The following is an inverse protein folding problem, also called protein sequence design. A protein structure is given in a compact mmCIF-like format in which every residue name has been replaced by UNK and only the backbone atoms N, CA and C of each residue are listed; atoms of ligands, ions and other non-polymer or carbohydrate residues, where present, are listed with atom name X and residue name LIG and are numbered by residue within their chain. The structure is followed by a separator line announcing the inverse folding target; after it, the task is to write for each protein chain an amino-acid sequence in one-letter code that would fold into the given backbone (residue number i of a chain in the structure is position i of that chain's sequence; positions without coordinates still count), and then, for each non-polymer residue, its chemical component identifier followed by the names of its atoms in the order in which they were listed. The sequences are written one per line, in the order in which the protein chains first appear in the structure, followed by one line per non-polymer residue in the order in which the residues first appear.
data_IF_818749156182
#
_entry.id   IF_818749156182
#
_cell.length_a   1.000
_cell.length_b   1.000
_cell.length_c   1.000
_cell.angle_alpha   90.00
_cell.angle_beta   90.00
_cell.angle_gamma   90.00
#
_symmetry.space_group_name_H-M   'P 1'
#
loop_
_entity.id
_entity.type
_entity.pdbx_description
1 polymer ?
#
# COMPACT_ATOMS: atom_id res chain seq x y z
N UNK A 1 11.91 3.34 -17.02
CA UNK A 1 11.23 3.14 -15.74
C UNK A 1 11.84 4.18 -15.02
N UNK A 2 10.50 4.79 -14.40
CA UNK A 2 10.83 5.54 -13.85
C UNK A 2 11.26 5.58 -12.16
N UNK A 3 11.99 6.23 -11.50
CA UNK A 3 11.93 6.17 -9.91
C UNK A 3 11.06 6.12 -8.97
N UNK A 4 10.77 5.08 -8.39
CA UNK A 4 9.38 4.94 -7.36
C UNK A 4 8.92 6.59 -6.54
N UNK A 5 10.57 7.31 -6.34
CA UNK A 5 9.82 8.77 -5.58
C UNK A 5 9.39 9.48 -7.26
N UNK A 6 9.97 9.77 -8.04
CA UNK A 6 9.02 10.44 -9.57
C UNK A 6 7.69 9.94 -9.50
N UNK A 7 7.37 8.71 -9.23
CA UNK A 7 6.07 7.85 -9.17
C UNK A 7 5.07 8.84 -7.98
N UNK A 8 5.65 8.86 -7.17
CA UNK A 8 4.70 9.63 -5.79
C UNK A 8 5.25 11.01 -5.61
N UNK A 9 5.67 11.36 -6.48
CA UNK A 9 5.75 13.13 -6.59
C UNK A 9 5.06 13.09 -7.54
N UNK A 10 4.73 12.55 -9.05
CA UNK A 10 3.62 12.93 -9.84
C UNK A 10 2.54 12.34 -9.50
N UNK A 11 2.27 11.63 -8.67
CA UNK A 11 0.99 11.08 -7.85
C UNK A 11 0.68 12.39 -6.67
N UNK A 12 1.14 12.74 -5.84
CA UNK A 12 1.26 14.13 -4.93
C UNK A 12 0.94 15.53 -6.37
N UNK A 13 1.29 15.52 -7.31
CA UNK A 13 0.44 17.07 -8.12
C UNK A 13 -0.49 16.35 -9.12
N UNK A 14 -0.83 15.43 -9.01
CA UNK A 14 -2.32 15.13 -9.43
C UNK A 14 -3.54 15.12 -8.30
N UNK A 15 -3.17 14.71 -7.24
CA UNK A 15 -3.76 15.11 -5.74
C UNK A 15 -3.32 15.97 -4.82
N UNK A 16 -3.49 16.98 -4.77
CA UNK A 16 -3.11 18.40 -4.01
C UNK A 16 -2.84 17.79 -2.27
N UNK A 17 -3.92 17.06 -1.96
CA UNK A 17 -4.01 16.67 -0.77
C UNK A 17 -3.46 15.59 0.09
N UNK A 18 -2.84 14.93 -1.29
CA UNK A 18 -1.46 13.44 -0.51
C UNK A 18 -1.13 14.12 0.27
N UNK A 19 -0.99 13.25 1.52
CA UNK A 19 -0.43 13.17 2.63
C UNK A 19 0.75 11.84 1.98
N UNK A 20 2.36 12.35 2.42
CA UNK A 20 3.06 11.95 1.96
C UNK A 20 4.50 12.01 2.84
N UNK A 21 4.22 11.17 4.57
CA UNK A 21 5.46 11.83 5.29
C UNK A 21 6.63 10.55 5.24
N UNK A 22 7.92 11.55 4.96
CA UNK A 22 8.67 10.68 4.94
C UNK A 22 9.67 10.14 5.94
N UNK A 23 10.13 9.42 5.86
CA UNK A 23 11.78 8.82 7.14
C UNK A 23 12.45 10.21 7.48
N UNK A 24 12.33 10.30 8.84
CA UNK A 24 13.76 10.79 9.08
C UNK A 24 14.29 9.74 9.85
N UNK A 25 15.60 9.33 9.25
CA UNK A 25 15.97 8.28 9.58
C UNK A 25 17.32 8.11 10.82
N UNK A 26 17.59 9.71 11.31
CA UNK A 26 17.61 9.80 12.34
C UNK A 26 16.80 10.36 13.65
N UNK A 27 15.65 9.86 13.17
CA UNK A 27 14.17 9.64 14.07
C UNK A 27 14.15 8.13 14.32
N UNK A 28 14.36 7.31 13.32
CA UNK A 28 14.34 5.98 13.16
C UNK A 28 15.05 5.03 12.89
N UNK A 29 15.36 4.25 13.88
CA UNK A 29 16.65 3.03 14.01
C UNK A 29 16.21 1.99 12.31
N UNK A 30 17.17 1.86 11.47
CA UNK A 30 17.30 0.98 10.81
C UNK A 30 17.26 -0.62 11.22
N UNK A 31 17.23 -0.75 12.10
CA UNK A 31 16.82 -1.87 13.26
C UNK A 31 15.87 -2.63 12.97
N UNK A 32 14.55 -1.34 13.30
CA UNK A 32 13.15 -2.02 12.71
C UNK A 32 12.64 -2.60 11.94
N UNK A 33 13.11 -1.22 10.35
CA UNK A 33 12.89 -2.05 9.41
C UNK A 33 13.50 -3.34 9.23
N UNK A 34 14.85 -3.46 9.73
CA UNK A 34 15.47 -4.74 9.41
C UNK A 34 14.48 -6.29 10.33
N UNK A 35 14.37 -5.71 11.15
CA UNK A 35 13.38 -6.76 12.31
C UNK A 35 12.19 -7.29 11.36
N UNK A 36 12.15 -6.20 10.72
CA UNK A 36 10.02 -6.24 10.62
C UNK A 36 10.44 -6.73 8.79
N UNK A 37 11.45 -6.95 8.20
CA UNK A 37 12.13 -7.62 6.62
C UNK A 37 12.39 -9.00 7.67
N UNK A 38 12.85 -9.40 8.73
CA UNK A 38 13.09 -10.26 9.26
C UNK A 38 12.14 -11.35 9.27
N UNK A 39 11.10 -10.44 9.97
CA UNK A 39 10.15 -11.75 10.41
C UNK A 39 8.89 -11.71 9.09
N UNK A 40 9.05 -10.57 8.38
CA UNK A 40 7.99 -11.06 6.38
C UNK A 40 9.65 -10.50 5.57
N UNK A 41 10.01 -11.90 5.74
CA UNK A 41 11.39 -11.85 4.63
C UNK A 41 10.92 -12.31 3.38
N UNK A 42 9.99 -12.44 2.48
CA UNK A 42 9.13 -12.47 1.39
C UNK A 42 9.24 -10.69 1.09
N UNK A 43 8.92 -10.07 1.75
CA UNK A 43 9.10 -8.66 1.35
C UNK A 43 10.21 -8.11 0.73
N UNK A 44 11.54 -9.11 1.21
CA UNK A 44 12.91 -8.62 0.85
C UNK A 44 13.09 -8.75 -0.87
N UNK A 45 12.03 -9.48 -1.17
CA UNK A 45 11.87 -9.73 -2.83
C UNK A 45 11.48 -8.77 -3.77
N UNK A 46 10.51 -7.69 -3.02
CA UNK A 46 9.87 -6.70 -2.75
C UNK A 46 10.56 -5.40 -3.09
N UNK A 47 11.53 -5.59 -3.88
CA UNK A 47 12.64 -4.32 -3.81
C UNK A 47 12.05 -3.30 -3.74
N UNK A 48 11.02 -2.60 -4.49
CA UNK A 48 10.55 -0.68 -4.90
C UNK A 48 9.56 -0.84 -3.21
N UNK A 49 9.21 -1.88 -3.08
CA UNK A 49 7.86 -1.78 -1.52
C UNK A 49 9.22 -1.48 -0.21
N UNK A 50 10.06 -2.33 -0.06
CA UNK A 50 11.24 -2.15 0.78
C UNK A 50 12.00 -0.86 0.86
N UNK A 51 12.10 -0.45 -0.71
CA UNK A 51 12.65 0.99 -0.88
C UNK A 51 11.31 2.26 -0.41
N UNK A 52 10.19 1.89 -0.64
CA UNK A 52 9.19 2.54 -0.14
C UNK A 52 9.18 2.60 1.06
N UNK A 53 8.95 1.74 2.24
CA UNK A 53 9.13 1.72 3.18
C UNK A 53 10.26 1.89 4.30
N UNK A 54 11.64 2.70 3.57
CA UNK A 54 12.80 2.94 4.05
C UNK A 54 12.48 4.25 3.60
N UNK A 55 11.83 5.04 3.10
CA UNK A 55 11.41 6.38 2.22
C UNK A 55 9.77 7.00 3.08
N UNK A 56 9.24 6.43 3.01
CA UNK A 56 7.76 6.74 3.61
C UNK A 56 7.08 6.17 4.62
N UNK A 57 6.86 6.86 5.58
CA UNK A 57 5.55 6.16 6.29
C UNK A 57 4.28 6.21 6.13
N UNK A 58 3.84 6.34 4.83
CA UNK A 58 2.37 6.03 3.95
C UNK A 58 2.48 6.87 3.21
N UNK A 59 1.38 6.76 2.17
CA UNK A 59 1.20 7.71 1.01
C UNK A 59 -0.65 7.62 0.98
N UNK A 60 -1.38 9.04 1.48
CA UNK A 60 -2.47 8.45 1.12
C UNK A 60 -2.65 10.24 0.43
N UNK A 61 -4.09 10.27 -0.42
CA UNK A 61 -5.18 11.05 -0.52
C UNK A 61 -6.79 10.60 -0.38
N UNK A 62 -7.63 12.06 -0.12
CA UNK A 62 -8.83 12.20 -0.62
C UNK A 62 -9.29 12.95 -1.49
N UNK A 63 -9.76 12.20 -2.32
CA UNK A 63 -10.53 12.65 -3.68
C UNK A 63 -11.79 13.12 -3.49
N UNK A 64 -12.06 14.57 -3.33
CA UNK A 64 -13.64 14.61 -2.67
C UNK A 64 -13.84 14.96 -4.19
N UNK A 65 -13.90 14.82 -5.45
CA UNK A 65 -14.95 14.52 -6.70
C UNK A 65 -15.36 13.65 -7.18
N UNK A 66 -14.38 12.04 -6.75
CA UNK A 66 -14.68 10.94 -6.92
C UNK A 66 -15.16 10.39 -5.57
N UNK A 67 -15.42 11.08 -4.14
CA UNK A 67 -15.03 10.24 -2.98
C UNK A 67 -14.50 9.32 -2.59
N UNK A 68 -13.37 9.25 -3.31
CA UNK A 68 -12.38 8.17 -2.66
C UNK A 68 -11.06 8.39 -1.97
N UNK A 69 -10.90 7.30 -1.10
CA UNK A 69 -9.79 7.10 -0.81
C UNK A 69 -9.11 6.47 -0.51
N UNK A 70 -7.66 6.80 -0.77
CA UNK A 70 -6.37 5.86 -0.99
C UNK A 70 -5.26 5.37 -0.05
N UNK A 71 -4.78 4.76 0.04
CA UNK A 71 -3.60 4.48 1.45
C UNK A 71 -3.21 3.46 1.09
N UNK A 72 -1.34 4.00 0.63
CA UNK A 72 -0.65 3.32 1.08
C UNK A 72 0.16 3.27 2.57
N UNK A 73 0.48 1.88 3.15
CA UNK A 73 0.81 1.39 4.47
C UNK A 73 2.34 1.34 4.36
N UNK A 74 2.71 3.09 4.81
CA UNK A 74 4.59 2.68 5.30
C UNK A 74 4.65 1.87 6.46
N UNK A 75 6.12 2.53 6.88
CA UNK A 75 7.01 2.43 8.22
C UNK A 75 7.12 3.38 9.35
N UNK A 76 6.95 3.02 10.34
CA UNK A 76 7.42 4.35 11.92
C UNK A 76 8.33 3.18 12.90
N UNK A 77 8.39 3.91 13.73
CA UNK A 77 8.68 2.92 15.01
C UNK A 77 7.78 1.61 15.58
N UNK A 78 6.98 1.92 14.91
CA UNK A 78 5.82 0.55 16.16
C UNK A 78 5.93 -0.45 14.51
N UNK A 79 5.98 -0.16 13.56
CA UNK A 79 6.16 -1.40 12.09
C UNK A 79 4.99 -0.48 11.04
N UNK A 80 4.28 -1.11 10.44
CA UNK A 80 3.42 -0.74 9.69
C UNK A 80 2.81 0.45 9.91
N UNK A 81 2.16 1.43 9.66
CA UNK A 81 1.92 2.71 9.42
C UNK A 81 1.10 3.16 8.48
N UNK A 82 -0.09 4.09 9.02
CA UNK A 82 -0.72 4.76 8.05
C UNK A 82 -0.64 6.26 8.97
N UNK A 83 0.65 7.05 8.01
CA UNK A 83 1.20 8.05 8.40
C UNK A 83 1.54 7.70 9.89
N UNK A 84 2.56 9.09 10.33
CA UNK A 84 3.70 8.84 12.02
C UNK A 84 2.51 8.73 12.82
N UNK A 85 1.43 8.53 13.09
CA UNK A 85 0.71 8.45 14.73
C UNK A 85 -0.44 7.26 14.31
N UNK A 86 -0.15 6.82 13.50
CA UNK A 86 -1.55 5.48 13.17
C UNK A 86 -0.49 4.42 13.16
N UNK A 87 -0.83 3.22 13.82
CA UNK A 87 -0.36 1.83 13.85
C UNK A 87 -1.50 1.01 13.92
N UNK A 88 -1.20 0.26 12.66
CA UNK A 88 -2.20 -0.70 12.16
C UNK A 88 -2.42 -2.14 12.92
N UNK A 89 -3.43 -1.92 13.87
CA UNK A 89 -3.70 -2.92 15.01
C UNK A 89 -4.06 -4.36 14.25
N UNK A 90 -4.65 -4.45 13.18
CA UNK A 90 -4.83 -5.89 12.48
C UNK A 90 -4.22 -6.75 11.85
N UNK A 91 -4.35 -8.20 11.82
CA UNK A 91 -3.65 -9.22 11.24
C UNK A 91 -3.02 -8.72 9.82
N UNK A 92 -1.58 -8.39 9.57
CA UNK A 92 -0.72 -8.29 8.24
C UNK A 92 -1.25 -9.10 7.27
N UNK A 93 -1.10 -10.31 7.39
CA UNK A 93 -1.46 -11.44 7.16
C UNK A 93 -2.96 -12.70 7.18
N UNK A 94 -3.23 -12.78 6.36
CA UNK A 94 -4.62 -13.19 6.21
C UNK A 94 -4.58 -14.69 6.25
N UNK A 95 -5.86 -15.59 6.68
CA UNK A 95 -5.46 -16.90 6.82
C UNK A 95 -5.12 -17.65 5.69
N UNK A 96 -5.02 -16.85 3.78
CA UNK A 96 -4.87 -17.02 2.94
C UNK A 96 -3.23 -17.27 2.13
N UNK A 97 -3.02 -16.44 3.38
CA UNK A 97 -1.19 -16.11 3.39
C UNK A 97 -1.27 -14.76 2.45
N UNK A 98 -2.12 -13.70 2.33
CA UNK A 98 -1.67 -12.50 2.13
C UNK A 98 -1.60 -11.64 3.02
N UNK A 99 -0.85 -10.64 2.12
CA UNK A 99 0.06 -9.78 3.27
C UNK A 99 -0.42 -8.33 2.93
N UNK A 100 -0.87 -7.99 3.77
CA UNK A 100 -2.10 -6.47 3.71
C UNK A 100 -1.04 -4.91 3.57
N UNK A 101 -1.16 -4.21 2.39
CA UNK A 101 -0.12 -3.17 2.64
C UNK A 101 -0.67 -1.96 2.28
N UNK A 102 -1.81 -1.92 2.03
CA UNK A 102 -2.66 -0.41 1.33
C UNK A 102 -4.71 -0.90 1.00
N UNK A 103 -5.13 0.36 0.73
CA UNK A 103 -6.50 0.17 0.39
C UNK A 103 -7.01 1.20 -0.59
N UNK A 104 -8.08 1.13 -0.98
CA UNK A 104 -8.90 2.08 -1.78
C UNK A 104 -10.22 1.88 -1.55
N UNK A 105 -10.84 2.73 -0.97
CA UNK A 105 -12.50 2.72 -0.58
C UNK A 105 -12.99 3.49 -1.39
N UNK A 106 -13.94 3.86 -2.38
CA UNK A 106 -14.52 4.29 -3.10
C UNK A 106 -16.04 4.90 -2.38
N UNK A 107 -16.61 5.79 -1.67
CA UNK A 107 -17.59 5.54 -0.65
C UNK A 107 -19.50 5.80 -1.79
N UNK A 108 -18.69 6.29 -3.12
CA UNK A 108 -20.03 6.17 -3.95
C UNK A 108 -20.49 4.79 -4.91
N UNK A 109 -19.58 4.26 -5.22
CA UNK A 109 -19.93 3.06 -4.92
C UNK A 109 -19.83 1.65 -4.47
N UNK A 110 -19.26 2.03 -3.08
CA UNK A 110 -19.70 1.38 -2.28
C UNK A 110 -18.36 0.10 -2.36
N UNK A 111 -17.30 0.88 -2.82
CA UNK A 111 -16.17 -0.38 -3.25
C UNK A 111 -15.00 -0.24 -2.41
N UNK A 112 -14.76 -1.35 -1.07
CA UNK A 112 -13.83 -1.16 -0.84
C UNK A 112 -13.01 -2.63 -0.94
N UNK A 113 -11.67 -2.17 -1.60
CA UNK A 113 -10.65 -2.99 -2.05
C UNK A 113 -9.41 -2.75 -0.79
N UNK A 114 -9.05 -4.11 -0.49
CA UNK A 114 -7.64 -4.09 0.08
C UNK A 114 -6.19 -4.66 -0.86
N UNK A 115 -4.59 -3.57 -0.63
CA UNK A 115 -3.96 -4.03 -1.55
C UNK A 115 -3.20 -5.43 -0.86
N UNK A 116 -2.68 -6.11 -1.33
CA UNK A 116 -2.46 -7.28 -0.82
C UNK A 116 -1.14 -8.20 -1.84
N UNK A 117 -0.30 -8.70 -1.14
CA UNK A 117 0.88 -9.42 -1.49
C UNK A 117 0.37 -10.50 -1.19
N UNK A 118 0.76 -11.72 -2.30
CA UNK A 118 0.58 -12.98 -1.87
C UNK A 118 2.32 -13.64 -1.85
N UNK A 119 2.11 -14.13 -0.45
CA UNK A 119 3.85 -14.85 0.45
C UNK A 119 4.40 -15.71 -0.52
N UNK A 120 3.35 -16.99 -1.36
CA UNK A 120 4.16 -17.64 -1.81
C UNK A 120 4.65 -17.60 -3.43
N UNK A 121 3.88 -15.52 -3.76
CA UNK A 121 4.06 -15.35 -5.11
C UNK A 121 4.80 -14.38 -5.05
N UNK A 122 5.93 -14.43 -5.92
CA UNK A 122 7.36 -13.66 -4.96
C UNK A 122 6.98 -11.93 -5.86
N UNK A 123 6.31 -12.05 -6.68
CA UNK A 123 6.27 -10.28 -6.92
C UNK A 123 4.71 -9.65 -7.47
N UNK A 124 3.56 -10.50 -7.27
CA UNK A 124 2.21 -10.35 -7.77
C UNK A 124 1.52 -9.74 -6.78
N UNK A 125 0.38 -8.35 -7.02
CA UNK A 125 -0.10 -7.90 -6.11
C UNK A 125 -1.85 -7.86 -6.71
N UNK A 126 -2.48 -8.49 -5.46
CA UNK A 126 -3.64 -8.61 -5.85
C UNK A 126 -4.63 -7.63 -5.22
N UNK A 127 -5.47 -7.11 -5.60
CA UNK A 127 -7.23 -6.69 -4.86
C UNK A 127 -7.69 -8.27 -4.35
N UNK A 128 -7.62 -7.46 -3.01
CA UNK A 128 -8.86 -8.31 -1.96
C UNK A 128 -10.25 -7.61 -1.59
N UNK A 129 -11.21 -8.44 -1.89
CA UNK A 129 -12.79 -7.62 -2.35
C UNK A 129 -13.13 -8.63 -1.30
N UNK A 130 -14.16 -7.92 -0.30
CA UNK A 130 -15.15 -8.79 0.43
C UNK A 130 -16.28 -8.77 -0.09
N UNK A 131 -16.75 -9.79 -0.52
CA UNK A 131 -17.97 -9.92 -1.72
C UNK A 131 -19.51 -10.91 -1.08
N UNK A 132 -19.89 -10.35 -0.51
CA UNK A 132 -21.55 -10.79 0.18
C UNK A 132 -22.41 -11.50 -0.62
N UNK A 133 -22.91 -12.84 -0.60
CA UNK A 133 -22.25 -13.28 0.67
C UNK A 133 -20.96 -14.43 0.30
N UNK A 134 -20.33 -14.04 -0.79
CA UNK A 134 -19.26 -15.49 -1.51
C UNK A 134 -17.98 -15.43 -0.31
N UNK A 135 -17.46 -14.45 0.60
CA UNK A 135 -16.94 -14.16 1.50
C UNK A 135 -15.52 -13.49 0.67
N UNK A 136 -14.25 -14.00 0.23
CA UNK A 136 -13.40 -12.73 -0.06
C UNK A 136 -12.81 -13.63 -1.40
N UNK A 137 -12.37 -12.50 -2.56
CA UNK A 137 -12.34 -12.46 -4.04
C UNK A 137 -10.60 -11.90 -3.67
N UNK A 138 -9.83 -12.63 -4.41
CA UNK A 138 -8.56 -12.13 -4.85
C UNK A 138 -8.32 -11.81 -6.02
N UNK A 139 -8.33 -11.04 -6.76
CA UNK A 139 -8.11 -10.20 -8.21
C UNK A 139 -6.87 -9.98 -8.47
N UNK A 140 -6.05 -10.51 -9.26
CA UNK A 140 -4.49 -9.96 -10.05
C UNK A 140 -4.62 -8.51 -10.41
N UNK A 141 -3.89 -7.32 -9.94
CA UNK A 141 -3.77 -6.45 -10.73
C UNK A 141 -2.44 -5.90 -11.03
N UNK A 142 -1.23 -6.42 -10.48
CA UNK A 142 -0.12 -5.67 -10.88
C UNK A 142 1.28 -6.85 -10.41
N UNK A 143 2.47 -6.48 -11.03
CA UNK A 143 3.66 -7.24 -10.09
C UNK A 143 4.36 -6.22 -9.03
N UNK A 144 4.33 -4.45 -9.36
CA UNK A 144 5.11 -3.29 -8.54
C UNK A 144 4.46 -2.48 -7.99
N UNK A 145 4.68 -1.80 -6.98
CA UNK A 145 4.25 -0.73 -6.41
C UNK A 145 4.03 0.51 -7.19
N UNK A 146 4.59 0.77 -7.95
CA UNK A 146 4.48 1.67 -9.21
C UNK A 146 4.00 1.53 -10.37
N UNK A 147 3.62 0.43 -10.95
CA UNK A 147 2.35 0.24 -11.70
C UNK A 147 1.40 -0.17 -10.90
N UNK A 148 0.69 -0.19 -9.77
CA UNK A 148 -0.59 -0.52 -8.42
C UNK A 148 -0.77 1.22 -8.56
N UNK A 149 0.28 1.95 -8.43
CA UNK A 149 -0.01 3.66 -8.51
C UNK A 149 -0.28 4.07 -9.66
N UNK A 150 0.37 3.51 -10.56
CA UNK A 150 -0.10 3.91 -12.29
C UNK A 150 -1.58 3.76 -12.39
N UNK A 151 -2.21 2.60 -11.98
CA UNK A 151 -3.48 1.82 -12.23
C UNK A 151 -4.59 2.71 -11.37
N UNK A 152 -4.21 3.04 -9.83
CA UNK A 152 -4.72 4.17 -9.23
C UNK A 152 -4.85 5.41 -10.13
N UNK A 153 -3.87 6.01 -10.32
CA UNK A 153 -3.75 7.36 -11.04
C UNK A 153 -4.54 7.32 -12.56
N UNK A 154 -4.69 6.53 -13.35
CA UNK A 154 -5.20 6.27 -14.42
C UNK A 154 -7.03 5.66 -14.23
N UNK A 155 -7.52 5.46 -12.56
CA UNK A 155 -8.71 4.71 -12.41
C UNK A 155 -9.00 3.18 -13.27
N UNK A 156 -7.84 2.25 -13.00
CA UNK A 156 -8.35 0.98 -13.87
C UNK A 156 -8.27 0.12 -12.92
N UNK A 157 -8.14 0.03 -11.30
CA UNK A 157 -8.52 -0.66 -10.54
C UNK A 157 -9.78 -0.58 -10.51
N UNK A 158 -10.74 0.41 -10.45
CA UNK A 158 -11.95 0.29 -10.47
C UNK A 158 -12.78 0.78 -11.71
N UNK A 159 -12.69 -0.98 -12.05
CA UNK A 159 -13.79 -1.39 -13.12
C UNK A 159 -15.27 -1.23 -13.54
N UNK A 160 -15.60 -0.53 -14.21
CA UNK A 160 -17.26 -0.04 -13.97
C UNK A 160 -17.34 -0.84 -15.05
#
# INVERSE_FOLDING_TARGET
MGDLETTIQNFNQQFPNCLQSKISLSKYKREEITLFLDKYAFLKMKKKYVDFLSTFSGVSYFNQKSNEDFTLYGFNYNGICFNDNEYFQEPLVDANGYFLFGHLFQLEENIFIDFVFKIEDNLTIYAREKILPEGIKYTFLCNEIDELLQKVLSNEIIAK
#
